data_IF_720271568684
#
_entry.id   IF_720271568684
#
_cell.length_a   1.000
_cell.length_b   1.000
_cell.length_c   1.000
_cell.angle_alpha   90.00
_cell.angle_beta   90.00
_cell.angle_gamma   90.00
#
_symmetry.space_group_name_H-M   'P 1'
#
loop_
_entity.id
_entity.type
_entity.pdbx_description
1 polymer ?
#
# COMPACT_ATOMS: atom_id res chain seq x y z
N UNK A 1 2.65 -30.68 -7.88
CA UNK A 1 3.52 -29.54 -8.42
C UNK A 1 2.45 -28.08 -8.16
N UNK A 2 1.42 -28.18 -8.23
CA UNK A 2 0.44 -27.54 -8.11
C UNK A 2 0.12 -26.18 -6.58
N UNK A 3 -0.05 -27.66 -5.67
CA UNK A 3 0.22 -27.46 -4.18
C UNK A 3 1.47 -26.36 -3.63
N UNK A 4 2.23 -26.62 -4.79
CA UNK A 4 3.80 -25.93 -3.71
C UNK A 4 3.15 -25.09 -4.45
N UNK A 5 3.03 -24.59 -5.68
CA UNK A 5 2.98 -23.13 -6.42
C UNK A 5 1.99 -22.31 -5.42
N UNK A 6 0.74 -22.67 -5.09
CA UNK A 6 -0.35 -22.26 -4.65
C UNK A 6 0.47 -21.11 -3.20
N UNK A 7 0.85 -22.18 -2.39
CA UNK A 7 1.92 -22.12 -0.86
C UNK A 7 2.92 -20.95 -1.24
N UNK A 8 3.57 -21.15 -2.30
CA UNK A 8 4.62 -20.14 -3.02
C UNK A 8 3.84 -18.59 -3.11
N UNK A 9 3.01 -18.52 -4.16
CA UNK A 9 2.17 -17.19 -4.40
C UNK A 9 1.65 -16.95 -2.98
N UNK A 10 0.91 -17.46 -2.50
CA UNK A 10 0.51 -16.96 -0.93
C UNK A 10 1.57 -16.24 -0.05
N UNK A 11 2.27 -17.22 0.17
CA UNK A 11 3.82 -16.52 0.39
C UNK A 11 3.89 -14.99 0.24
N UNK A 12 4.03 -15.54 -1.20
CA UNK A 12 4.83 -14.01 -2.14
C UNK A 12 3.89 -12.52 -1.69
N UNK A 13 2.85 -12.86 -1.91
CA UNK A 13 1.21 -11.72 -1.51
C UNK A 13 1.53 -11.39 -0.10
N UNK A 14 1.53 -12.27 0.94
CA UNK A 14 1.91 -12.00 2.21
C UNK A 14 2.93 -10.48 2.49
N UNK A 15 4.42 -11.88 1.87
CA UNK A 15 5.09 -11.06 1.93
C UNK A 15 5.38 -9.51 1.57
N UNK A 16 4.73 -9.10 0.09
CA UNK A 16 4.87 -8.18 -0.58
C UNK A 16 3.72 -7.17 -0.27
N UNK A 17 2.78 -7.74 0.64
CA UNK A 17 1.59 -6.80 1.61
C UNK A 17 2.56 -6.45 2.46
N UNK A 18 3.19 -7.37 3.43
CA UNK A 18 3.99 -6.50 4.89
C UNK A 18 5.25 -5.19 4.53
N UNK A 19 5.48 -5.70 3.17
CA UNK A 19 6.79 -4.89 2.68
C UNK A 19 5.75 -3.17 1.81
N UNK A 20 4.49 -3.42 1.29
CA UNK A 20 3.83 -2.25 1.17
C UNK A 20 3.29 -1.53 2.51
N UNK A 21 2.94 -2.55 3.71
CA UNK A 21 2.30 -1.68 4.80
C UNK A 21 3.80 -0.82 5.37
N UNK A 22 4.84 -1.67 5.33
CA UNK A 22 5.91 -0.53 5.95
C UNK A 22 6.54 0.95 4.86
N UNK A 23 5.93 0.47 3.68
CA UNK A 23 6.46 1.83 3.01
C UNK A 23 5.28 3.02 2.88
N UNK A 24 3.89 2.34 3.54
CA UNK A 24 3.04 3.07 3.51
C UNK A 24 3.43 3.84 5.03
N UNK A 25 3.69 3.51 6.12
CA UNK A 25 4.12 4.25 7.18
C UNK A 25 5.33 4.82 7.28
N UNK A 26 6.29 4.44 6.59
CA UNK A 26 7.43 5.57 6.07
C UNK A 26 7.05 6.60 5.44
N UNK A 27 5.97 6.73 4.22
CA UNK A 27 5.62 7.93 3.37
C UNK A 27 4.64 8.90 4.34
N UNK A 28 4.09 8.01 4.99
CA UNK A 28 3.38 8.06 6.50
C UNK A 28 3.90 9.33 7.46
N UNK A 29 5.11 8.82 7.93
CA UNK A 29 5.80 9.40 9.06
C UNK A 29 6.77 10.46 7.99
N UNK A 30 6.83 10.03 6.95
CA UNK A 30 7.66 11.01 6.19
C UNK A 30 6.81 12.71 5.62
N UNK A 31 5.65 12.09 5.64
CA UNK A 31 4.60 13.03 5.41
C UNK A 31 4.34 13.59 6.11
N UNK A 32 4.62 13.17 7.17
CA UNK A 32 4.01 14.18 8.38
C UNK A 32 5.30 14.96 9.18
N UNK A 33 6.49 14.26 9.14
CA UNK A 33 7.65 15.23 9.32
C UNK A 33 8.16 16.36 8.37
N UNK A 34 7.85 16.33 6.96
CA UNK A 34 8.05 17.00 6.02
C UNK A 34 7.19 17.55 5.67
N UNK A 35 5.81 17.84 5.98
CA UNK A 35 4.43 18.61 5.71
C UNK A 35 5.54 20.35 5.68
N UNK A 36 5.48 20.75 6.16
CA UNK A 36 6.05 22.06 6.28
C UNK A 36 6.27 22.70 5.38
N UNK A 37 7.57 21.87 4.70
CA UNK A 37 8.49 21.80 3.93
C UNK A 37 7.62 21.55 2.38
N UNK A 38 6.96 20.30 2.32
CA UNK A 38 6.27 19.82 1.13
C UNK A 38 5.13 21.30 0.85
N UNK A 39 4.47 21.70 2.07
CA UNK A 39 3.75 22.83 1.56
C UNK A 39 3.88 24.23 0.84
N UNK A 40 5.14 24.56 1.63
CA UNK A 40 6.21 25.38 1.15
C UNK A 40 6.77 25.35 -0.26
N UNK A 41 7.17 24.08 -0.72
CA UNK A 41 8.05 24.03 -1.86
C UNK A 41 6.52 23.72 -2.98
N UNK A 42 5.17 23.02 -2.48
CA UNK A 42 3.89 22.94 -2.98
C UNK A 42 3.70 24.52 -3.83
N UNK A 43 3.66 25.54 -2.85
CA UNK A 43 3.11 26.51 -3.01
C UNK A 43 4.17 27.30 -3.59
N UNK A 44 5.34 27.04 -3.54
CA UNK A 44 6.34 28.20 -4.45
C UNK A 44 6.41 27.52 -5.77
N UNK A 45 6.71 26.11 -6.48
CA UNK A 45 7.01 26.03 -7.15
C UNK A 45 5.54 25.51 -8.29
N UNK A 46 4.43 24.98 -7.54
CA UNK A 46 3.48 24.67 -8.17
C UNK A 46 2.13 25.65 -8.12
N UNK A 47 2.24 26.50 -7.34
CA UNK A 47 0.90 27.66 -6.82
C UNK A 47 0.27 26.92 -6.10
N UNK A 48 0.08 25.79 -5.80
CA UNK A 48 -1.27 24.78 -5.01
C UNK A 48 -1.18 25.41 -3.67
N UNK A 49 -2.38 25.70 -3.20
CA UNK A 49 -2.87 26.02 -1.48
C UNK A 49 -2.60 24.46 -0.76
N UNK A 50 -2.38 24.94 0.58
CA UNK A 50 -2.31 23.72 1.61
C UNK A 50 -3.35 22.82 1.18
N UNK A 51 -4.83 23.29 1.24
CA UNK A 51 -5.92 22.26 1.20
C UNK A 51 -5.87 21.30 -0.35
N UNK A 52 -5.51 22.14 -1.40
CA UNK A 52 -5.21 21.39 -2.16
C UNK A 52 -4.10 20.20 -2.77
N UNK A 53 -3.24 20.50 -2.14
CA UNK A 53 -1.95 19.53 -1.63
C UNK A 53 -2.09 18.66 -0.56
N UNK A 54 -2.84 19.26 0.67
CA UNK A 54 -3.43 17.75 1.38
C UNK A 54 -4.59 17.42 0.69
N UNK A 55 -5.20 17.62 -0.44
CA UNK A 55 -5.95 16.45 -1.41
C UNK A 55 -5.26 15.73 -1.73
N UNK A 56 -4.29 15.84 -2.46
CA UNK A 56 -3.33 14.98 -2.75
C UNK A 56 -2.69 14.22 -2.50
N UNK A 57 -2.33 14.18 -1.06
CA UNK A 57 -1.80 13.33 -0.06
C UNK A 57 -2.72 12.50 0.41
N UNK A 58 -3.65 13.08 0.51
CA UNK A 58 -5.01 11.58 0.77
C UNK A 58 -4.90 10.96 -0.33
N UNK A 59 -5.71 11.53 -1.15
CA UNK A 59 -5.76 10.92 -2.33
C UNK A 59 -4.77 9.91 -2.40
N UNK A 60 -3.11 10.40 -2.60
CA UNK A 60 -2.66 8.93 -2.52
C UNK A 60 -2.43 7.68 -1.57
N UNK A 61 -2.57 8.73 -0.11
CA UNK A 61 -2.61 6.97 0.94
C UNK A 61 -3.66 6.33 0.21
N UNK A 62 -5.48 6.65 -0.32
CA UNK A 62 -6.51 6.40 -0.39
C UNK A 62 -6.12 5.63 -1.65
N UNK A 63 -4.87 5.74 -2.88
CA UNK A 63 -4.96 4.58 -3.91
C UNK A 63 -3.42 3.37 -3.30
N UNK A 64 -2.64 4.24 -2.39
CA UNK A 64 -1.74 3.45 -1.89
C UNK A 64 -2.52 2.23 -0.98
N UNK A 65 -3.73 2.50 -0.56
CA UNK A 65 -4.31 1.60 0.37
C UNK A 65 -4.84 0.88 -0.39
N UNK A 66 -5.60 0.71 -1.77
CA UNK A 66 -6.24 0.26 -2.64
C UNK A 66 -5.13 -0.88 -3.49
N UNK A 67 -4.18 -0.35 -3.93
CA UNK A 67 -3.07 -1.79 -3.82
C UNK A 67 -2.98 -2.13 -3.20
N UNK A 68 -2.30 -1.96 -1.95
CA UNK A 68 -1.99 -2.61 -0.51
C UNK A 68 -3.24 -4.01 -0.73
N UNK A 69 -4.24 -3.37 -0.30
CA UNK A 69 -5.39 -4.34 0.14
C UNK A 69 -6.33 -4.92 -0.95
N UNK A 70 -6.64 -4.66 -2.44
CA UNK A 70 -6.92 -5.48 -3.61
C UNK A 70 -5.71 -6.22 -4.38
N UNK A 71 -4.55 -5.64 -4.53
CA UNK A 71 -3.57 -6.33 -5.65
C UNK A 71 -2.72 -7.59 -4.84
N UNK A 72 -2.61 -7.16 -3.60
CA UNK A 72 -1.43 -8.01 -2.71
C UNK A 72 -2.55 -8.88 -1.64
N UNK A 73 -3.10 -8.03 -0.39
CA UNK A 73 -4.15 -8.85 0.86
C UNK A 73 -5.49 -10.15 0.28
N UNK A 74 -5.86 -9.45 -0.77
CA UNK A 74 -7.38 -10.05 -1.38
C UNK A 74 -6.76 -11.43 -2.14
N UNK A 75 -5.79 -11.18 -2.74
CA UNK A 75 -5.08 -12.70 -3.67
C UNK A 75 -4.33 -13.15 -2.47
N UNK A 76 -3.56 -13.17 -1.51
CA UNK A 76 -3.16 -13.55 -0.53
C UNK A 76 -4.15 -14.48 0.04
N UNK A 77 -5.35 -13.60 0.69
CA UNK A 77 -6.39 -14.73 1.36
C UNK A 77 -7.25 -15.77 0.37
N UNK A 78 -7.35 -15.22 -0.63
CA UNK A 78 -7.81 -16.28 -1.61
C UNK A 78 -7.28 -17.53 -1.99
N UNK A 79 -5.99 -17.67 -1.99
CA UNK A 79 -4.81 -18.64 -2.15
C UNK A 79 -4.87 -19.18 -0.82
N UNK A 80 -5.00 -18.55 0.25
CA UNK A 80 -4.87 -19.61 1.20
C UNK A 80 -6.31 -20.37 1.54
N UNK A 81 -7.09 -19.74 1.40
CA UNK A 81 -8.89 -20.39 1.56
C UNK A 81 -8.42 -21.84 0.35
N UNK A 82 -7.92 -21.28 -1.13
CA UNK A 82 -7.94 -22.64 -2.11
C UNK A 82 -6.63 -23.81 -0.88
N UNK A 83 -5.80 -22.95 -0.91
CA UNK A 83 -4.68 -23.94 0.13
C UNK A 83 -5.22 -24.93 1.06
N UNK A 84 -6.38 -24.54 1.50
CA UNK A 84 -6.99 -24.95 3.30
C UNK A 84 -8.03 -26.23 2.04
N UNK A 85 -8.63 -25.56 1.33
CA UNK A 85 -9.33 -26.64 0.99
C UNK A 85 -9.02 -28.06 0.12
N UNK A 86 -8.07 -27.93 -0.53
CA UNK A 86 -7.51 -28.97 -1.20
C UNK A 86 -6.13 -30.11 0.21
N UNK A 87 -6.18 -29.34 1.43
CA UNK A 87 -6.06 -30.30 2.46
C UNK A 87 -6.64 -30.97 3.58
N UNK A 88 -8.18 -30.96 3.28
CA UNK A 88 -9.19 -31.45 3.71
C UNK A 88 -9.64 -32.51 2.80
#
# INVERSE_FOLDING_TARGET
MEHYKIIFFRNFFLRAFIIGVAFALFYFIATCMFWNTGVSWATHFFKIDEREFGRLVLLFFIELRVVLVFLFLVPALALHWVSRKQNN
#
